data_IF_960312190635
#
_entry.id   IF_960312190635
#
_cell.length_a   1.000
_cell.length_b   1.000
_cell.length_c   1.000
_cell.angle_alpha   90.00
_cell.angle_beta   90.00
_cell.angle_gamma   90.00
#
_symmetry.space_group_name_H-M   'P 1'
#
loop_
_entity.id
_entity.type
_entity.pdbx_description
1 polymer ?
#
# COMPACT_ATOMS: atom_id res chain seq x y z
N UNK A 1 1.29 22.69 2.03
CA UNK A 1 2.27 22.77 3.28
C UNK A 1 2.73 21.25 2.83
N UNK A 2 3.65 21.48 1.78
CA UNK A 2 4.57 20.41 1.14
C UNK A 2 6.20 20.83 1.50
N UNK A 3 6.33 20.14 2.81
CA UNK A 3 8.26 20.14 3.08
C UNK A 3 8.58 19.42 2.68
N UNK A 4 10.09 19.94 1.93
CA UNK A 4 10.68 18.86 1.78
C UNK A 4 11.31 17.67 2.56
N UNK A 5 11.22 16.56 2.34
CA UNK A 5 11.48 15.76 2.93
C UNK A 5 10.49 14.67 4.12
N UNK A 6 9.32 15.00 3.95
CA UNK A 6 8.11 13.54 4.27
C UNK A 6 8.04 12.62 3.52
N UNK A 7 8.81 11.36 3.09
CA UNK A 7 8.40 10.41 2.30
C UNK A 7 7.36 9.83 3.09
N UNK A 8 6.37 9.56 2.33
CA UNK A 8 5.03 7.83 2.69
C UNK A 8 5.79 7.19 2.22
N UNK A 9 5.86 5.83 3.38
CA UNK A 9 5.87 5.34 2.76
C UNK A 9 4.67 3.83 3.21
N UNK A 10 3.79 3.70 1.90
CA UNK A 10 2.81 3.16 1.90
C UNK A 10 3.23 1.61 1.21
N UNK A 11 2.63 0.42 2.13
CA UNK A 11 2.44 -1.01 1.81
C UNK A 11 1.24 -1.26 2.10
N UNK A 12 0.90 -2.45 0.93
CA UNK A 12 0.29 -3.32 1.19
C UNK A 12 0.23 -4.64 1.36
N UNK A 13 -0.59 -5.30 2.08
CA UNK A 13 -0.59 -6.86 2.46
C UNK A 13 -1.67 -7.12 1.77
N UNK A 14 -1.81 -8.53 0.87
CA UNK A 14 -2.85 -9.32 0.95
C UNK A 14 -2.47 -10.61 1.79
N UNK A 15 -3.93 -10.57 2.37
CA UNK A 15 -3.86 -11.83 3.35
C UNK A 15 -4.84 -12.74 3.23
N UNK A 16 -4.66 -13.83 3.78
CA UNK A 16 -5.85 -14.71 4.20
C UNK A 16 -6.43 -14.67 5.08
N UNK A 17 -7.58 -15.84 4.83
CA UNK A 17 -8.71 -16.12 5.92
C UNK A 17 -7.46 -16.49 7.49
N UNK A 18 -6.83 -16.80 7.52
CA UNK A 18 -5.68 -17.30 8.71
C UNK A 18 -4.98 -15.95 8.99
N UNK A 19 -4.91 -14.92 8.58
CA UNK A 19 -4.15 -13.79 8.42
C UNK A 19 -2.98 -13.76 7.72
N UNK A 20 -2.71 -14.32 7.37
CA UNK A 20 -1.23 -14.83 6.85
C UNK A 20 -1.30 -14.45 5.18
N UNK A 21 0.73 -13.67 4.96
CA UNK A 21 0.68 -13.51 3.46
C UNK A 21 0.68 -14.76 2.73
N UNK A 22 -1.00 -14.64 1.87
CA UNK A 22 -1.64 -15.46 1.25
C UNK A 22 0.12 -16.10 0.03
N UNK A 23 0.31 -14.81 -0.51
CA UNK A 23 1.38 -14.73 -1.71
C UNK A 23 2.74 -13.39 -1.74
N UNK A 24 3.34 -13.70 -1.96
CA UNK A 24 4.11 -12.50 -1.98
C UNK A 24 3.93 -11.16 -2.89
N UNK A 25 3.88 -11.99 -4.16
CA UNK A 25 2.93 -10.96 -5.26
C UNK A 25 1.90 -9.74 -4.86
N UNK A 26 1.23 -10.43 -3.48
CA UNK A 26 0.05 -9.44 -3.14
C UNK A 26 0.91 -8.61 -2.14
N UNK A 27 1.99 -8.40 -1.77
CA UNK A 27 3.09 -7.19 -0.97
C UNK A 27 3.35 -6.00 -2.12
N UNK A 28 2.48 -4.91 -1.90
CA UNK A 28 3.02 -3.80 -2.74
C UNK A 28 3.51 -3.03 -2.02
N UNK A 29 4.22 -2.65 -2.72
CA UNK A 29 5.76 -1.19 -1.71
C UNK A 29 5.91 -0.78 -2.54
N UNK A 30 6.84 0.42 -2.59
CA UNK A 30 7.62 1.23 -3.88
C UNK A 30 8.26 0.60 -4.81
N UNK A 31 9.07 -0.44 -4.44
CA UNK A 31 9.90 -0.98 -5.26
C UNK A 31 9.12 -2.32 -6.35
N UNK A 32 7.47 -2.43 -6.12
CA UNK A 32 6.86 -3.24 -6.77
C UNK A 32 5.43 -2.85 -6.54
N UNK A 33 5.58 -1.37 -7.33
CA UNK A 33 4.32 -0.89 -6.75
C UNK A 33 2.89 -1.08 -7.56
N UNK A 34 2.96 -2.67 -8.60
CA UNK A 34 1.83 -2.90 -8.52
C UNK A 34 1.76 -4.71 -8.42
N UNK A 35 0.45 -4.74 -8.24
CA UNK A 35 0.10 -6.86 -8.14
C UNK A 35 0.38 -6.97 -9.87
N UNK A 36 0.63 -8.26 -10.07
CA UNK A 36 0.82 -8.89 -11.75
C UNK A 36 -0.63 -9.12 -11.83
N UNK A 37 -1.82 -9.10 -11.34
CA UNK A 37 -3.44 -8.99 -11.67
C UNK A 37 -3.58 -8.12 -11.66
N UNK A 38 -2.95 -6.43 -11.38
CA UNK A 38 -2.84 -5.16 -11.48
C UNK A 38 -4.41 -4.71 -10.50
N UNK A 39 -4.98 -5.91 -9.67
CA UNK A 39 -6.25 -5.49 -8.15
C UNK A 39 -5.57 -4.39 -7.46
N UNK A 40 -3.75 -4.21 -7.25
CA UNK A 40 -3.67 -3.15 -6.41
C UNK A 40 -2.50 -2.46 -7.05
N UNK A 41 -2.59 -0.74 -6.92
CA UNK A 41 -1.57 0.20 -7.74
C UNK A 41 -1.28 1.09 -7.05
N UNK A 42 0.13 1.23 -6.29
CA UNK A 42 0.76 2.27 -6.17
C UNK A 42 0.68 3.20 -7.36
N UNK A 43 -0.25 4.53 -7.23
CA UNK A 43 -0.27 5.49 -8.17
C UNK A 43 0.74 6.47 -8.09
N UNK A 44 1.28 6.63 -6.18
CA UNK A 44 2.48 7.68 -6.33
C UNK A 44 1.74 8.58 -5.60
N UNK A 45 2.07 9.91 -5.64
CA UNK A 45 1.74 11.39 -5.46
C UNK A 45 1.02 11.91 -5.98
N UNK A 46 -0.40 12.31 -5.59
CA UNK A 46 -1.61 12.77 -6.50
C UNK A 46 -1.92 14.09 -6.06
N UNK A 47 -2.66 14.99 -6.91
CA UNK A 47 -2.82 16.04 -6.99
C UNK A 47 -3.36 16.76 -5.11
N UNK A 48 -2.36 16.99 -4.09
CA UNK A 48 -3.62 17.05 -3.07
C UNK A 48 -2.94 15.91 -1.53
N UNK A 49 -2.48 14.75 -2.02
CA UNK A 49 -1.99 13.76 -1.76
C UNK A 49 -0.19 13.44 -1.78
N UNK A 50 0.38 13.20 -0.60
CA UNK A 50 1.60 12.74 -0.86
C UNK A 50 2.12 11.41 -1.70
N UNK A 51 0.98 10.52 -1.35
CA UNK A 51 0.86 8.80 -1.73
C UNK A 51 -0.24 8.47 -2.23
N UNK A 52 -1.01 7.77 -3.24
CA UNK A 52 -1.70 7.17 -3.68
C UNK A 52 -2.28 6.18 -3.80
N UNK A 53 -2.63 4.96 -3.73
CA UNK A 53 -3.17 3.87 -3.78
C UNK A 53 -4.65 3.25 -4.80
N UNK A 54 -4.17 2.55 -5.64
CA UNK A 54 -5.54 2.21 -6.04
C UNK A 54 -5.79 0.79 -5.80
N UNK A 55 -7.42 -0.08 -5.69
CA UNK A 55 -7.36 -1.30 -5.09
C UNK A 55 -8.72 -1.35 -6.12
N UNK A 56 -8.64 -2.54 -6.09
CA UNK A 56 -9.41 -3.06 -7.82
C UNK A 56 -9.80 -4.25 -6.61
N UNK A 57 -10.91 -4.49 -6.47
CA UNK A 57 -11.22 -5.56 -5.38
C UNK A 57 -11.98 -6.70 -6.13
N UNK A 58 -12.26 -6.14 -7.34
CA UNK A 58 -13.40 -6.75 -8.59
C UNK A 58 -11.98 -8.27 -9.38
N UNK A 59 -10.82 -7.56 -9.17
CA UNK A 59 -9.67 -8.39 -9.62
C UNK A 59 -8.94 -8.77 -8.66
N UNK A 60 -9.01 -8.77 -7.00
CA UNK A 60 -8.65 -9.45 -5.93
C UNK A 60 -9.34 -10.69 -5.62
N UNK A 61 -8.19 -11.57 -6.31
CA UNK A 61 -8.64 -13.30 -6.05
C UNK A 61 -9.32 -14.05 -4.57
N UNK A 62 -9.96 -14.53 -4.95
CA UNK A 62 -10.79 -15.01 -3.25
C UNK A 62 -10.22 -15.74 -2.31
N UNK A 63 -9.35 -16.19 -2.99
CA UNK A 63 -7.49 -16.28 -1.79
C UNK A 63 -7.36 -15.28 -0.41
N UNK A 64 -7.54 -14.19 -1.29
CA UNK A 64 -7.01 -12.88 -0.48
C UNK A 64 -8.43 -12.33 0.15
N UNK A 65 -9.08 -12.77 1.63
CA UNK A 65 -9.68 -12.16 2.29
C UNK A 65 -9.55 -10.96 2.94
N UNK A 66 -8.23 -10.74 3.13
CA UNK A 66 -8.18 -9.43 4.00
C UNK A 66 -6.80 -8.54 3.00
N UNK A 67 -7.10 -7.38 2.91
CA UNK A 67 -5.85 -5.95 2.58
C UNK A 67 -5.68 -5.68 3.32
N UNK A 68 -4.04 -5.30 4.19
CA UNK A 68 -3.56 -4.42 4.90
C UNK A 68 -3.05 -3.54 4.78
N UNK A 69 -3.46 -2.60 5.12
CA UNK A 69 -2.61 -1.17 4.81
C UNK A 69 -1.65 -0.74 5.41
N UNK A 70 -0.12 -0.48 5.67
CA UNK A 70 0.38 0.29 6.31
C UNK A 70 0.83 1.34 5.69
N UNK A 71 0.96 2.61 6.30
CA UNK A 71 1.37 4.19 6.11
C UNK A 71 3.00 4.08 7.21
N UNK A 72 3.81 4.11 6.50
CA UNK A 72 4.81 4.51 7.00
C UNK A 72 5.16 6.13 7.10
N UNK A 73 5.96 7.04 7.57
CA UNK A 73 6.17 8.59 7.68
C UNK A 73 7.53 8.40 7.49
N UNK A 74 8.64 8.00 6.78
CA UNK A 74 9.39 8.91 6.48
C UNK A 74 10.06 10.15 6.31
N UNK A 75 9.76 10.88 7.87
CA UNK A 75 10.63 12.44 8.40
C UNK A 75 10.65 12.45 9.54
N UNK A 76 11.06 13.10 10.11
CA UNK A 76 11.35 13.60 11.42
C UNK A 76 10.09 14.18 12.47
N UNK A 77 8.99 13.73 11.50
CA UNK A 77 7.46 13.53 12.59
C UNK A 77 7.21 12.13 12.94
N UNK A 78 8.21 12.36 14.25
CA UNK A 78 7.03 11.75 15.65
C UNK A 78 6.04 11.56 15.31
N UNK A 79 5.41 10.06 14.89
CA UNK A 79 3.90 10.00 15.15
C UNK A 79 3.82 10.46 16.32
N UNK A 80 3.54 11.90 17.10
CA UNK A 80 2.70 11.96 18.71
C UNK A 80 1.71 11.61 18.82
N UNK A 81 1.16 10.64 19.15
CA UNK A 81 -0.14 9.78 19.55
C UNK A 81 -0.54 11.02 21.32
#
# INVERSE_FOLDING_TARGET
FGGPGLTFDISCFGLDAEETLSDDRYFIFFNQPKSPEESLQLLGPQAGDTESFRVTLDRVPEQIRKLSFTATIDGAGQMSQ
#
